data_IF_087227780714
#
_entry.id   IF_087227780714
#
_cell.length_a   1.000
_cell.length_b   1.000
_cell.length_c   1.000
_cell.angle_alpha   90.00
_cell.angle_beta   90.00
_cell.angle_gamma   90.00
#
_symmetry.space_group_name_H-M   'P 1'
#
loop_
_entity.id
_entity.type
_entity.pdbx_description
1 polymer ?
#
# COMPACT_ATOMS: atom_id res chain seq x y z
N UNK A 1 -15.37 -34.58 6.12
CA UNK A 1 -15.27 -32.96 5.60
C UNK A 1 -14.56 -32.55 4.49
N UNK A 2 -15.09 -32.69 3.19
CA UNK A 2 -14.07 -31.59 2.41
C UNK A 2 -13.83 -30.42 2.37
N UNK A 3 -12.71 -29.67 2.54
CA UNK A 3 -12.13 -28.31 2.49
C UNK A 3 -12.81 -27.87 1.03
N UNK A 4 -14.22 -27.11 1.62
CA UNK A 4 -15.18 -26.12 0.32
C UNK A 4 -13.74 -25.06 0.23
N UNK A 5 -13.05 -25.48 -1.62
CA UNK A 5 -12.08 -24.54 -2.02
C UNK A 5 -12.50 -23.73 -2.79
N UNK A 6 -12.64 -22.17 -2.65
CA UNK A 6 -12.73 -21.38 -3.57
C UNK A 6 -12.06 -21.13 -4.26
N UNK A 7 -11.54 -21.84 -5.80
CA UNK A 7 -10.83 -21.31 -6.59
C UNK A 7 -11.25 -20.44 -7.85
N UNK A 8 -10.62 -19.16 -7.69
CA UNK A 8 -11.22 -18.06 -8.48
C UNK A 8 -11.61 -18.18 -9.99
N UNK A 9 -12.42 -18.55 -10.53
CA UNK A 9 -12.57 -19.08 -12.18
C UNK A 9 -12.30 -17.76 -12.78
N UNK A 10 -11.74 -17.75 -13.90
CA UNK A 10 -11.29 -16.67 -14.73
C UNK A 10 -12.46 -16.19 -15.26
N UNK A 11 -13.21 -15.37 -15.33
CA UNK A 11 -14.29 -14.75 -16.38
C UNK A 11 -14.33 -15.09 -17.04
N UNK A 12 -15.22 -15.56 -18.11
CA UNK A 12 -15.25 -16.34 -19.45
C UNK A 12 -16.27 -15.28 -20.28
N UNK A 13 -15.74 -14.17 -20.92
CA UNK A 13 -16.99 -13.40 -21.51
C UNK A 13 -17.76 -14.04 -22.75
N UNK A 14 -17.38 -15.17 -22.75
CA UNK A 14 -18.32 -16.21 -23.51
C UNK A 14 -19.67 -15.98 -23.01
N UNK A 15 -19.68 -16.07 -21.47
CA UNK A 15 -20.54 -16.61 -20.52
C UNK A 15 -21.14 -15.53 -20.13
N UNK A 16 -22.63 -15.36 -20.32
CA UNK A 16 -23.67 -14.00 -19.92
C UNK A 16 -23.16 -14.08 -18.23
N UNK A 17 -23.09 -13.07 -17.61
CA UNK A 17 -23.25 -12.96 -16.39
C UNK A 17 -24.85 -12.57 -15.91
N UNK A 18 -25.08 -13.43 -14.62
CA UNK A 18 -26.31 -12.88 -13.87
C UNK A 18 -26.16 -11.45 -13.54
N UNK A 19 -27.49 -10.98 -13.98
CA UNK A 19 -27.64 -9.39 -13.46
C UNK A 19 -29.17 -9.59 -12.48
N UNK A 20 -28.40 -9.10 -11.10
CA UNK A 20 -30.32 -9.46 -9.98
C UNK A 20 -30.34 -7.94 -9.93
N UNK A 21 -31.87 -7.85 -9.53
CA UNK A 21 -32.63 -6.54 -9.30
C UNK A 21 -32.78 -7.17 -7.48
N UNK A 22 -32.49 -5.78 -7.17
CA UNK A 22 -33.08 -5.75 -5.59
C UNK A 22 -33.95 -6.64 -5.08
N UNK A 23 -35.32 -6.88 -6.07
CA UNK A 23 -36.55 -7.69 -5.35
C UNK A 23 -36.45 -9.15 -5.83
N UNK A 24 -35.15 -9.13 -6.68
CA UNK A 24 -34.87 -10.88 -6.31
C UNK A 24 -33.31 -11.57 -5.62
N UNK A 25 -33.07 -10.60 -4.58
CA UNK A 25 -32.07 -10.99 -3.97
C UNK A 25 -32.80 -11.51 -2.36
N UNK A 26 -32.76 -12.26 -2.05
CA UNK A 26 -33.76 -12.42 -0.42
C UNK A 26 -33.13 -11.54 0.76
N UNK A 27 -34.14 -11.02 1.28
CA UNK A 27 -34.51 -9.84 2.34
C UNK A 27 -33.33 -10.30 3.12
N UNK A 28 -32.25 -9.43 3.73
CA UNK A 28 -31.56 -9.69 4.41
C UNK A 28 -31.75 -10.45 5.97
N UNK A 29 -32.56 -10.02 6.52
CA UNK A 29 -33.19 -10.97 7.47
C UNK A 29 -33.18 -11.95 7.19
N UNK A 30 -33.56 -13.14 6.42
CA UNK A 30 -33.53 -14.24 6.07
C UNK A 30 -31.97 -14.82 5.69
N UNK A 31 -31.13 -14.06 5.75
CA UNK A 31 -29.33 -14.34 5.69
C UNK A 31 -29.09 -14.21 6.60
N UNK A 32 -29.88 -14.09 7.80
CA UNK A 32 -29.14 -14.03 9.25
C UNK A 32 -29.48 -15.86 9.79
N UNK A 33 -30.72 -16.46 9.43
CA UNK A 33 -30.35 -17.69 9.81
C UNK A 33 -30.04 -18.67 9.28
N UNK A 34 -29.32 -18.50 8.16
CA UNK A 34 -28.37 -19.39 7.24
C UNK A 34 -26.92 -18.96 8.09
N UNK A 35 -26.33 -19.66 9.44
CA UNK A 35 -25.07 -19.64 9.63
C UNK A 35 -24.22 -20.51 8.84
N UNK A 36 -24.34 -20.67 7.55
CA UNK A 36 -23.49 -20.79 6.71
C UNK A 36 -22.51 -19.77 6.15
N UNK A 37 -21.20 -19.64 7.28
CA UNK A 37 -20.39 -18.70 7.27
C UNK A 37 -19.79 -18.76 5.33
N UNK A 38 -20.55 -17.37 5.01
CA UNK A 38 -20.61 -16.90 3.16
C UNK A 38 -18.53 -16.91 4.04
N UNK A 39 -17.98 -17.48 3.30
CA UNK A 39 -15.94 -18.11 3.28
C UNK A 39 -15.69 -16.38 2.67
N UNK A 40 -15.55 -15.73 3.51
CA UNK A 40 -14.98 -13.94 3.11
C UNK A 40 -14.41 -14.28 1.85
N UNK A 41 -14.38 -13.30 1.03
CA UNK A 41 -14.10 -13.48 0.04
C UNK A 41 -12.83 -12.51 0.41
N UNK A 42 -11.31 -13.21 -0.34
CA UNK A 42 -9.89 -12.49 -0.17
C UNK A 42 -10.10 -11.66 -0.80
N UNK A 43 -9.66 -10.12 -0.32
CA UNK A 43 -9.52 -8.86 -0.21
C UNK A 43 -8.57 -8.52 -1.56
N UNK A 44 -7.80 -9.67 -1.92
CA UNK A 44 -6.79 -9.72 -2.71
C UNK A 44 -6.06 -8.60 -2.47
N UNK A 45 -5.18 -8.14 -1.34
CA UNK A 45 -4.51 -7.47 -0.79
C UNK A 45 -3.30 -8.44 -0.08
N UNK A 46 -1.92 -8.27 -0.12
CA UNK A 46 -1.02 -9.23 0.80
C UNK A 46 -1.12 -9.39 2.29
N UNK A 47 -1.02 -10.01 3.00
CA UNK A 47 -1.61 -10.40 4.08
C UNK A 47 -0.52 -9.70 5.12
N UNK A 48 0.62 -9.40 4.77
CA UNK A 48 1.36 -8.60 5.40
C UNK A 48 0.62 -6.78 5.49
N UNK A 49 0.05 -6.56 4.20
CA UNK A 49 -0.38 -4.92 4.08
C UNK A 49 -2.13 -5.08 4.67
N UNK A 50 -2.30 -6.41 4.72
CA UNK A 50 -3.71 -6.26 6.18
C UNK A 50 -3.37 -6.11 7.36
N UNK A 51 -2.11 -6.63 7.25
CA UNK A 51 -1.88 -6.60 8.93
C UNK A 51 -1.00 -5.23 9.54
N UNK A 52 -0.88 -4.11 8.65
CA UNK A 52 -0.19 -2.75 8.69
C UNK A 52 -1.04 -2.87 9.98
N UNK A 53 -0.23 -2.12 10.99
CA UNK A 53 -0.80 -1.63 12.44
C UNK A 53 -0.78 0.01 12.30
N UNK A 54 -0.44 0.97 11.70
CA UNK A 54 -0.68 1.96 11.18
C UNK A 54 -1.64 2.44 10.62
N UNK A 55 -2.01 1.11 9.38
CA UNK A 55 -3.30 1.33 8.50
C UNK A 55 -4.43 0.80 9.74
N UNK A 56 -4.22 -0.54 9.81
CA UNK A 56 -5.36 -0.58 11.46
C UNK A 56 -5.63 0.26 12.31
N UNK A 57 -4.84 1.07 13.04
CA UNK A 57 -4.93 1.82 13.74
C UNK A 57 -5.56 3.31 13.04
N UNK A 58 -5.41 3.71 12.05
CA UNK A 58 -6.18 4.58 11.20
C UNK A 58 -7.58 4.48 11.13
N UNK A 59 -7.80 3.28 10.35
CA UNK A 59 -9.09 2.78 10.47
C UNK A 59 -9.90 2.85 11.54
N UNK A 60 -9.51 2.12 12.67
CA UNK A 60 -10.14 1.88 14.12
C UNK A 60 -10.60 3.27 14.47
N UNK A 61 -9.93 4.16 14.78
CA UNK A 61 -10.21 5.81 15.30
C UNK A 61 -11.14 6.37 14.31
N UNK A 62 -10.87 5.87 12.80
CA UNK A 62 -12.16 6.85 12.14
C UNK A 62 -13.63 6.39 12.26
N UNK A 63 -13.57 5.00 12.27
CA UNK A 63 -15.08 4.33 12.58
C UNK A 63 -15.16 4.15 13.88
N UNK A 64 -15.01 4.99 14.72
CA UNK A 64 -15.55 4.92 16.11
C UNK A 64 -15.79 6.81 16.32
N UNK A 65 -14.97 7.70 15.96
CA UNK A 65 -14.77 8.68 16.40
C UNK A 65 -15.11 9.42 15.02
N UNK A 66 -16.87 9.85 14.77
CA UNK A 66 -17.13 10.10 13.59
C UNK A 66 -16.59 11.76 13.42
N UNK A 67 -16.64 12.37 14.87
CA UNK A 67 -16.83 13.39 14.62
C UNK A 67 -15.16 14.78 15.52
N UNK A 68 -14.31 14.12 15.81
CA UNK A 68 -12.88 14.43 16.28
C UNK A 68 -11.86 14.04 14.95
N UNK A 69 -11.89 14.42 13.78
CA UNK A 69 -10.58 14.20 12.94
C UNK A 69 -9.01 14.08 13.68
N UNK A 70 -8.96 14.71 14.50
CA UNK A 70 -7.80 15.05 15.44
C UNK A 70 -7.52 13.46 15.65
N UNK A 71 -5.87 13.35 15.35
CA UNK A 71 -5.25 12.52 16.05
C UNK A 71 -5.19 10.92 15.89
N UNK A 72 -5.13 10.30 14.76
CA UNK A 72 -4.79 9.25 14.43
C UNK A 72 -4.39 8.80 12.78
N UNK A 73 -3.65 9.99 12.55
CA UNK A 73 -2.58 9.72 10.92
C UNK A 73 -1.51 9.45 11.33
N UNK A 74 -1.26 8.13 10.06
CA UNK A 74 0.58 7.55 9.65
C UNK A 74 1.08 8.83 10.31
N UNK A 75 1.97 8.63 10.84
CA UNK A 75 3.33 9.66 10.80
C UNK A 75 3.80 9.77 9.53
N UNK A 76 4.26 11.13 9.31
CA UNK A 76 5.10 11.55 8.17
C UNK A 76 6.49 12.49 8.33
N UNK A 77 7.34 12.02 8.09
CA UNK A 77 8.45 12.86 8.05
C UNK A 77 8.14 14.21 7.73
N UNK A 78 8.26 15.59 8.34
CA UNK A 78 8.18 16.81 8.08
C UNK A 78 9.54 17.14 7.13
N UNK A 79 8.78 17.79 6.43
CA UNK A 79 9.85 18.64 5.08
C UNK A 79 10.14 19.70 5.15
N UNK A 80 11.59 19.34 5.66
CA UNK A 80 12.54 20.74 5.82
C UNK A 80 12.26 20.87 4.21
N UNK A 81 12.04 22.65 3.65
CA UNK A 81 12.01 23.34 2.47
C UNK A 81 12.84 24.13 1.90
N UNK A 82 13.78 24.78 3.37
CA UNK A 82 14.59 25.84 2.95
C UNK A 82 15.89 26.16 3.87
N UNK A 83 16.64 25.12 3.41
CA UNK A 83 18.47 25.37 3.58
C UNK A 83 18.99 26.68 2.75
N UNK A 84 18.95 27.52 3.62
CA UNK A 84 19.32 28.53 3.06
C UNK A 84 21.06 28.82 3.05
N UNK A 85 21.64 27.89 3.44
CA UNK A 85 23.32 27.75 3.25
C UNK A 85 23.68 26.94 2.23
N UNK A 86 22.63 25.96 1.72
CA UNK A 86 22.01 25.11 0.06
C UNK A 86 23.22 25.82 -1.18
N UNK A 87 22.72 26.79 -1.01
CA UNK A 87 23.62 27.65 -2.53
C UNK A 87 24.34 28.44 -2.49
N UNK A 88 25.50 28.34 -1.11
CA UNK A 88 26.38 29.12 -0.54
C UNK A 88 27.25 27.93 -0.67
N UNK A 89 27.22 26.24 -0.34
CA UNK A 89 28.04 25.34 -0.43
C UNK A 89 28.38 25.08 -1.55
N UNK A 90 26.93 24.63 -2.51
CA UNK A 90 27.07 23.65 -3.65
C UNK A 90 26.54 24.72 -5.18
N UNK A 91 27.59 25.22 -5.67
CA UNK A 91 27.67 25.70 -6.76
C UNK A 91 26.94 24.50 -7.70
N UNK A 92 25.96 24.96 -8.28
CA UNK A 92 25.06 23.58 -9.52
C UNK A 92 25.48 23.26 -10.24
N UNK A 93 26.89 23.70 -10.95
CA UNK A 93 27.62 23.54 -12.46
C UNK A 93 28.05 21.86 -12.20
N UNK A 94 26.65 21.26 -12.70
CA UNK A 94 27.29 19.79 -13.34
C UNK A 94 26.88 19.77 -14.82
N UNK A 95 27.21 19.45 -15.45
CA UNK A 95 27.14 19.42 -17.09
C UNK A 95 26.35 18.06 -17.12
N UNK A 96 25.56 17.46 -17.64
CA UNK A 96 24.85 16.39 -17.38
C UNK A 96 25.86 15.33 -19.06
N UNK A 97 26.16 14.23 -18.74
CA UNK A 97 26.84 13.73 -19.67
C UNK A 97 25.93 13.13 -20.47
N UNK A 98 26.29 13.25 -21.98
CA UNK A 98 25.28 11.67 -22.65
C UNK A 98 26.05 10.67 -22.48
N UNK A 99 26.77 9.92 -21.99
CA UNK A 99 27.23 8.58 -21.54
C UNK A 99 26.78 8.10 -20.40
N UNK A 100 26.64 6.65 -19.60
CA UNK A 100 26.90 6.50 -18.43
C UNK A 100 28.31 6.89 -17.61
N UNK A 101 28.16 7.99 -16.59
CA UNK A 101 28.98 7.83 -15.55
C UNK A 101 30.12 7.17 -15.46
N UNK A 102 31.71 7.08 -15.98
CA UNK A 102 32.46 5.67 -15.16
C UNK A 102 33.36 6.56 -14.06
N UNK A 103 33.15 6.20 -12.78
CA UNK A 103 33.79 6.41 -11.85
C UNK A 103 35.01 5.34 -11.44
N UNK A 104 36.18 6.11 -11.56
CA UNK A 104 37.29 4.86 -11.00
C UNK A 104 37.99 6.08 -10.21
N UNK A 105 37.77 5.37 -8.59
CA UNK A 105 38.08 6.16 -7.62
C UNK A 105 39.82 5.64 -7.93
N UNK A 106 40.08 6.72 -7.56
CA UNK A 106 41.84 6.58 -7.09
C UNK A 106 42.24 6.56 -5.56
N UNK A 107 42.07 6.00 -5.01
CA UNK A 107 42.42 5.09 -3.46
C UNK A 107 43.72 5.97 -3.62
N UNK A 108 44.47 7.20 -2.78
CA UNK A 108 45.71 7.05 -2.53
C UNK A 108 46.38 5.82 -2.04
N UNK A 109 46.94 5.69 -2.52
CA UNK A 109 48.49 4.89 -1.83
C UNK A 109 49.13 5.25 -0.64
N UNK A 110 48.43 4.98 0.34
CA UNK A 110 49.61 5.90 1.10
C UNK A 110 50.80 5.22 1.15
N UNK A 111 51.90 5.81 0.49
CA UNK A 111 53.28 5.47 0.69
C UNK A 111 53.47 5.28 2.24
N UNK A 112 53.47 3.99 2.87
CA UNK A 112 54.18 3.96 3.35
C UNK A 112 55.48 4.53 3.81
N UNK A 113 55.93 5.25 4.06
CA UNK A 113 57.66 5.85 4.16
C UNK A 113 58.02 5.07 5.21
N UNK A 114 59.75 4.10 4.90
CA UNK A 114 60.14 3.65 5.84
C UNK A 114 60.61 3.94 7.31
#
# INVERSE_FOLDING_TARGET
MSKLSFRARALDAAKPLPVYRNKDLPDLNDCVSINRAVPQMPTGMEKEEELEHHLQRAISAQSVFREKKEHMVIPVPEAESNITYYDRLYKGELKVPKQLMHIQLLLFKIHAFQ
#
